data_IF_788460118602
#
_entry.id   IF_788460118602
#
_cell.length_a   1.000
_cell.length_b   1.000
_cell.length_c   1.000
_cell.angle_alpha   90.00
_cell.angle_beta   90.00
_cell.angle_gamma   90.00
#
_symmetry.space_group_name_H-M   'P 1'
#
loop_
_entity.id
_entity.type
_entity.pdbx_description
1 polymer ?
#
# COMPACT_ATOMS: atom_id res chain seq x y z
N UNK A 1 -27.57 46.36 27.61
CA UNK A 1 -26.45 47.01 28.23
C UNK A 1 -25.38 45.89 28.87
N UNK A 2 -23.88 45.83 27.70
CA UNK A 2 -22.83 45.87 28.62
C UNK A 2 -22.40 44.76 29.20
N UNK A 3 -21.57 44.30 28.23
CA UNK A 3 -20.32 43.92 28.44
C UNK A 3 -19.54 43.36 29.45
N UNK A 4 -18.12 42.57 29.49
CA UNK A 4 -17.32 42.13 30.04
C UNK A 4 -17.87 40.69 30.76
N UNK A 5 -16.98 39.69 30.93
CA UNK A 5 -15.94 38.98 31.54
C UNK A 5 -16.14 37.41 31.14
N UNK A 6 -15.20 36.94 30.36
CA UNK A 6 -14.66 35.42 29.77
C UNK A 6 -13.71 35.75 30.09
N UNK A 7 -12.41 35.99 30.61
CA UNK A 7 -10.89 35.70 30.57
C UNK A 7 -10.47 35.37 31.64
N UNK A 8 -10.73 33.67 32.46
CA UNK A 8 -10.01 33.50 32.78
C UNK A 8 -9.82 32.06 33.10
N UNK A 9 -8.68 31.63 32.11
CA UNK A 9 -7.99 30.10 31.86
C UNK A 9 -7.91 29.61 33.53
N UNK A 10 -8.33 28.22 33.67
CA UNK A 10 -7.88 27.35 34.90
C UNK A 10 -6.25 26.94 34.94
N UNK A 11 -6.12 27.29 36.53
CA UNK A 11 -4.45 27.36 36.81
C UNK A 11 -4.32 25.63 36.76
N UNK A 12 -2.96 25.36 36.61
CA UNK A 12 -2.54 24.36 37.01
C UNK A 12 -2.17 23.68 37.87
N UNK A 13 -2.73 22.47 38.36
CA UNK A 13 -2.60 22.06 39.27
C UNK A 13 -1.43 21.45 39.30
N UNK A 14 -0.49 21.65 40.88
CA UNK A 14 0.78 21.28 41.18
C UNK A 14 1.40 19.38 41.02
N UNK A 15 2.28 19.47 41.55
CA UNK A 15 2.73 17.70 41.25
C UNK A 15 1.96 17.06 41.88
N UNK A 16 2.38 15.78 41.16
CA UNK A 16 2.00 14.40 41.51
C UNK A 16 2.70 13.76 42.64
N UNK A 17 2.76 13.27 44.17
CA UNK A 17 3.46 12.47 44.82
C UNK A 17 3.71 11.22 44.34
N UNK A 18 5.02 10.74 44.38
CA UNK A 18 5.30 9.79 43.90
C UNK A 18 4.86 8.38 44.86
N UNK A 19 4.22 7.01 44.91
CA UNK A 19 4.05 6.05 45.72
C UNK A 19 4.59 4.93 45.01
N UNK A 20 5.61 4.45 45.69
CA UNK A 20 6.63 3.12 45.58
C UNK A 20 5.39 2.14 45.49
N UNK A 21 4.74 1.57 44.88
CA UNK A 21 4.31 0.21 44.95
C UNK A 21 4.87 -0.88 44.39
N UNK A 22 5.29 -1.90 44.74
CA UNK A 22 6.35 -3.21 44.31
C UNK A 22 5.47 -3.30 42.77
N UNK A 23 5.36 -3.64 42.02
CA UNK A 23 5.42 -4.61 41.15
C UNK A 23 6.18 -5.98 41.11
N UNK A 24 5.85 -6.77 41.56
CA UNK A 24 6.52 -8.22 41.21
C UNK A 24 6.17 -8.69 39.41
N UNK A 25 7.54 -8.84 39.14
CA UNK A 25 6.93 -8.85 37.65
C UNK A 25 7.42 -10.72 37.51
N UNK A 26 6.04 -11.32 37.22
CA UNK A 26 6.05 -12.61 37.31
C UNK A 26 6.59 -13.01 36.02
N UNK A 27 7.46 -14.09 36.29
CA UNK A 27 7.97 -14.46 35.75
C UNK A 27 7.62 -15.61 34.23
N UNK A 28 7.13 -15.53 32.54
CA UNK A 28 6.80 -16.39 31.95
C UNK A 28 7.46 -17.55 31.49
N UNK A 29 6.45 -18.48 32.30
CA UNK A 29 6.76 -20.26 32.30
C UNK A 29 7.02 -20.57 30.76
N UNK A 30 8.39 -21.30 30.65
CA UNK A 30 8.97 -21.68 29.43
C UNK A 30 8.56 -22.90 29.31
N UNK A 31 7.22 -22.99 28.59
CA UNK A 31 7.21 -24.48 28.18
C UNK A 31 6.35 -24.35 26.67
N UNK A 32 6.69 -25.27 25.96
CA UNK A 32 6.16 -25.68 24.69
C UNK A 32 5.63 -24.68 23.52
N UNK A 33 6.72 -23.86 22.62
CA UNK A 33 6.53 -23.79 21.41
C UNK A 33 7.35 -25.22 20.37
N UNK A 34 6.56 -26.32 20.46
CA UNK A 34 7.42 -27.01 19.11
C UNK A 34 7.23 -26.36 17.63
N UNK A 35 7.76 -26.42 16.72
CA UNK A 35 7.83 -25.97 15.96
C UNK A 35 7.72 -27.34 14.99
N UNK A 36 6.55 -27.53 14.39
CA UNK A 36 6.19 -28.11 13.25
C UNK A 36 6.72 -27.89 12.24
N UNK A 37 7.82 -28.46 11.63
CA UNK A 37 8.55 -28.45 10.25
C UNK A 37 7.25 -28.99 9.25
N UNK A 38 7.00 -27.80 8.62
CA UNK A 38 5.91 -28.25 6.78
C UNK A 38 6.55 -27.63 5.68
N UNK A 39 6.74 -28.85 5.12
CA UNK A 39 7.49 -28.71 3.76
C UNK A 39 6.38 -27.80 3.01
N UNK A 40 6.89 -26.65 2.69
CA UNK A 40 6.13 -26.05 1.55
C UNK A 40 5.57 -26.62 -0.26
N UNK A 41 5.01 -27.54 -0.13
CA UNK A 41 3.86 -27.72 -1.18
C UNK A 41 3.89 -26.20 -1.70
N UNK A 42 3.87 -25.84 -3.35
CA UNK A 42 2.80 -24.86 -3.62
C UNK A 42 1.36 -24.88 -3.69
N UNK A 43 0.89 -24.38 -2.83
CA UNK A 43 -0.71 -24.15 -2.85
C UNK A 43 -1.32 -23.86 -3.83
N UNK A 44 -2.20 -24.71 -3.91
CA UNK A 44 -3.19 -24.58 -5.17
C UNK A 44 -4.51 -23.30 -5.38
N UNK A 45 -3.98 -22.10 -4.24
CA UNK A 45 -4.77 -20.39 -4.29
C UNK A 45 -4.47 -19.88 -5.60
N UNK A 46 -2.99 -19.76 -6.21
CA UNK A 46 -2.69 -19.06 -7.19
C UNK A 46 -3.66 -19.28 -8.88
N UNK A 47 -4.22 -20.48 -8.54
CA UNK A 47 -5.21 -21.13 -9.98
C UNK A 47 -6.42 -19.98 -10.05
N UNK A 48 -6.76 -19.83 -8.66
CA UNK A 48 -8.22 -19.11 -9.04
C UNK A 48 -8.01 -17.49 -9.51
N UNK A 49 -7.40 -16.64 -8.86
CA UNK A 49 -6.64 -15.33 -9.23
C UNK A 49 -6.26 -15.17 -10.04
N UNK A 50 -5.76 -16.04 -10.71
CA UNK A 50 -5.07 -16.30 -12.12
C UNK A 50 -5.71 -16.39 -12.88
N UNK A 51 -6.89 -17.05 -12.73
CA UNK A 51 -7.82 -17.64 -13.65
C UNK A 51 -8.80 -16.78 -14.09
N UNK A 52 -9.01 -15.73 -13.15
CA UNK A 52 -10.03 -14.36 -13.12
C UNK A 52 -9.84 -13.66 -13.54
N UNK A 53 -8.27 -13.40 -13.56
CA UNK A 53 -7.62 -12.59 -14.02
C UNK A 53 -7.74 -12.35 -15.90
N UNK A 54 -7.30 -13.60 -15.96
CA UNK A 54 -7.25 -13.58 -17.40
C UNK A 54 -8.51 -13.92 -18.42
N UNK A 55 -9.50 -14.12 -17.51
CA UNK A 55 -10.99 -14.38 -18.24
C UNK A 55 -11.94 -12.63 -17.79
N UNK A 56 -11.89 -12.49 -17.13
CA UNK A 56 -12.53 -11.15 -16.60
C UNK A 56 -12.90 -10.52 -17.51
N UNK A 57 -11.92 -10.06 -18.53
CA UNK A 57 -12.10 -9.08 -20.00
C UNK A 57 -13.63 -9.99 -21.04
N UNK A 58 -13.31 -11.08 -20.93
CA UNK A 58 -14.31 -11.86 -21.67
C UNK A 58 -16.22 -12.35 -21.23
N UNK A 59 -16.10 -11.57 -19.96
CA UNK A 59 -17.46 -11.49 -19.08
C UNK A 59 -18.29 -10.02 -19.57
N UNK A 60 -19.67 -10.45 -19.97
CA UNK A 60 -20.47 -9.40 -19.54
C UNK A 60 -20.61 -8.82 -18.45
N UNK A 61 -20.89 -8.01 -18.62
CA UNK A 61 -21.49 -6.36 -17.33
C UNK A 61 -22.12 -6.82 -15.88
N UNK A 62 -23.33 -7.74 -16.77
CA UNK A 62 -24.03 -8.75 -15.84
C UNK A 62 -23.09 -10.36 -15.22
N UNK A 63 -22.32 -11.07 -16.07
CA UNK A 63 -21.89 -11.75 -16.10
C UNK A 63 -20.32 -11.49 -14.58
N UNK A 64 -19.81 -9.80 -14.74
CA UNK A 64 -18.82 -9.60 -14.08
C UNK A 64 -19.76 -9.39 -12.63
N UNK A 65 -21.02 -8.51 -12.54
CA UNK A 65 -21.55 -8.41 -11.21
C UNK A 65 -22.04 -9.77 -10.71
N UNK A 66 -22.24 -10.52 -11.22
CA UNK A 66 -22.56 -12.01 -10.74
C UNK A 66 -21.46 -12.32 -9.82
N UNK A 67 -20.49 -12.71 -10.26
CA UNK A 67 -19.00 -12.90 -9.73
C UNK A 67 -18.81 -11.86 -9.20
N UNK A 68 -18.82 -11.00 -8.39
CA UNK A 68 -17.79 -9.79 -7.68
C UNK A 68 -19.11 -10.85 -6.49
N UNK A 69 -20.48 -10.43 -6.75
CA UNK A 69 -21.50 -10.63 -5.71
C UNK A 69 -20.87 -12.23 -4.68
N UNK A 70 -20.76 -13.66 -6.13
CA UNK A 70 -20.55 -14.80 -5.77
C UNK A 70 -19.11 -14.65 -4.88
N UNK A 71 -18.10 -14.02 -5.26
CA UNK A 71 -16.94 -13.61 -4.48
C UNK A 71 -16.99 -13.92 -2.88
N UNK A 72 -18.13 -12.77 -2.56
CA UNK A 72 -18.24 -12.52 -0.88
C UNK A 72 -18.83 -14.30 -0.45
N UNK A 73 -18.33 -14.37 0.44
CA UNK A 73 -18.73 -16.03 1.57
C UNK A 73 -20.32 -16.04 1.63
N UNK A 74 -20.95 -14.69 1.73
CA UNK A 74 -22.28 -15.01 1.92
C UNK A 74 -23.31 -15.48 1.45
N UNK A 75 -22.96 -15.03 -0.10
CA UNK A 75 -23.45 -15.25 -1.29
C UNK A 75 -23.29 -16.67 -1.76
N UNK A 76 -22.09 -17.10 -1.84
CA UNK A 76 -21.68 -18.46 -2.53
C UNK A 76 -22.21 -19.41 -2.23
N UNK A 77 -23.26 -19.38 -0.70
CA UNK A 77 -23.65 -20.29 0.26
C UNK A 77 -22.52 -21.20 0.86
N UNK A 78 -23.38 -22.61 1.31
CA UNK A 78 -22.73 -23.57 1.33
C UNK A 78 -22.44 -24.72 0.45
N UNK A 79 -21.68 -25.54 0.72
CA UNK A 79 -21.53 -26.51 -0.38
C UNK A 79 -22.86 -27.70 -0.91
N UNK A 80 -24.11 -27.51 0.24
CA UNK A 80 -25.30 -28.11 0.04
C UNK A 80 -26.09 -27.40 -0.60
N UNK A 81 -26.02 -26.11 -0.32
CA UNK A 81 -26.62 -24.81 -1.02
C UNK A 81 -27.08 -25.03 -2.21
N UNK A 82 -28.34 -25.08 -3.23
CA UNK A 82 -28.67 -25.26 -4.13
C UNK A 82 -28.38 -23.99 -5.23
N UNK A 83 -28.27 -24.48 -6.29
CA UNK A 83 -27.88 -23.27 -7.00
C UNK A 83 -28.65 -22.86 -7.31
N UNK A 84 -30.41 -22.90 -7.39
CA UNK A 84 -31.29 -22.36 -7.98
C UNK A 84 -31.47 -20.86 -6.46
N UNK A 85 -31.09 -21.12 -5.65
CA UNK A 85 -31.39 -20.13 -4.23
C UNK A 85 -29.83 -19.69 -4.21
N UNK A 86 -28.60 -19.70 -4.73
CA UNK A 86 -27.49 -18.58 -5.21
C UNK A 86 -28.19 -18.03 -5.83
N UNK A 87 -28.61 -18.38 -7.22
CA UNK A 87 -28.91 -17.51 -8.12
C UNK A 87 -30.34 -16.37 -7.72
N UNK A 88 -31.19 -16.72 -6.91
CA UNK A 88 -32.06 -16.11 -6.16
C UNK A 88 -31.27 -15.24 -5.07
N UNK A 89 -30.62 -14.92 -4.76
CA UNK A 89 -29.43 -14.34 -4.12
C UNK A 89 -29.18 -12.91 -4.27
N UNK A 90 -28.13 -13.58 -5.72
CA UNK A 90 -27.87 -12.61 -6.25
C UNK A 90 -28.64 -11.90 -7.63
N UNK A 91 -30.24 -12.33 -7.43
CA UNK A 91 -30.71 -11.82 -8.59
C UNK A 91 -30.59 -12.02 -10.29
N UNK A 92 -30.06 -13.06 -10.67
CA UNK A 92 -29.45 -13.75 -11.72
C UNK A 92 -30.50 -14.99 -11.72
N UNK A 93 -30.32 -15.35 -13.31
CA UNK A 93 -30.25 -17.17 -13.58
C UNK A 93 -29.90 -18.00 -13.57
N UNK A 94 -29.80 -18.83 -13.33
CA UNK A 94 -28.66 -20.37 -12.75
C UNK A 94 -28.25 -20.69 -14.16
N UNK A 95 -28.96 -20.48 -15.53
CA UNK A 95 -28.11 -20.35 -16.60
C UNK A 95 -26.77 -19.39 -16.61
N UNK A 96 -26.85 -18.00 -16.35
CA UNK A 96 -25.99 -17.24 -16.22
C UNK A 96 -24.87 -17.60 -15.41
N UNK A 97 -25.03 -18.14 -14.66
CA UNK A 97 -23.69 -18.21 -13.08
C UNK A 97 -23.28 -19.63 -13.97
N UNK A 98 -23.94 -20.74 -14.75
CA UNK A 98 -23.41 -21.71 -14.97
C UNK A 98 -22.14 -21.46 -16.51
N UNK A 99 -22.92 -20.41 -17.42
CA UNK A 99 -22.57 -20.20 -18.65
C UNK A 99 -21.10 -18.97 -17.80
N UNK A 100 -21.26 -18.35 -17.57
CA UNK A 100 -19.84 -17.98 -16.46
C UNK A 100 -19.08 -18.30 -15.82
N UNK A 101 -19.54 -19.41 -15.10
CA UNK A 101 -18.01 -20.88 -14.63
C UNK A 101 -17.62 -21.21 -16.01
N UNK A 102 -18.16 -21.45 -16.97
CA UNK A 102 -17.86 -22.40 -17.86
C UNK A 102 -16.59 -21.09 -19.02
N UNK A 103 -17.06 -19.74 -18.96
CA UNK A 103 -16.08 -18.93 -19.13
C UNK A 103 -15.16 -18.56 -18.56
N UNK A 104 -14.95 -18.70 -17.32
CA UNK A 104 -13.94 -18.86 -16.16
C UNK A 104 -12.74 -20.23 -16.38
N UNK A 105 -12.90 -20.99 -17.39
CA UNK A 105 -12.28 -22.24 -17.18
C UNK A 105 -12.65 -23.65 -16.20
N UNK A 106 -14.02 -23.24 -15.56
CA UNK A 106 -14.72 -24.06 -14.91
C UNK A 106 -15.80 -25.29 -15.51
N UNK A 107 -15.60 -26.65 -15.42
CA UNK A 107 -16.62 -27.54 -15.94
C UNK A 107 -18.54 -26.94 -15.44
N UNK A 108 -18.34 -26.09 -14.13
CA UNK A 108 -20.17 -25.65 -13.95
C UNK A 108 -19.69 -24.98 -12.76
N UNK A 109 -21.17 -24.50 -12.05
CA UNK A 109 -21.14 -24.37 -11.16
C UNK A 109 -20.55 -24.28 -9.23
N UNK A 110 -20.59 -26.02 -9.65
CA UNK A 110 -19.98 -26.75 -8.11
C UNK A 110 -18.84 -26.52 -8.57
N UNK A 111 -17.63 -26.76 -9.59
CA UNK A 111 -16.29 -26.37 -9.33
C UNK A 111 -15.58 -24.80 -9.22
N UNK A 112 -16.43 -23.92 -9.70
CA UNK A 112 -16.41 -22.88 -9.30
C UNK A 112 -16.34 -22.03 -8.04
N UNK A 113 -17.73 -22.51 -7.12
CA UNK A 113 -18.09 -22.67 -6.39
C UNK A 113 -16.42 -23.50 -5.36
N UNK A 114 -16.14 -24.51 -5.41
CA UNK A 114 -15.46 -25.16 -4.45
C UNK A 114 -13.86 -24.21 -4.45
N UNK A 115 -14.25 -23.83 -5.67
CA UNK A 115 -12.44 -22.41 -5.95
C UNK A 115 -12.79 -21.54 -4.86
N UNK A 116 -13.64 -21.05 -5.49
CA UNK A 116 -14.24 -19.63 -4.45
C UNK A 116 -13.99 -19.73 -3.07
N UNK A 117 -14.84 -21.25 -2.18
CA UNK A 117 -15.22 -21.91 -0.90
C UNK A 117 -13.16 -21.69 -0.60
N UNK A 118 -12.71 -22.50 -1.17
CA UNK A 118 -11.29 -22.84 -0.84
C UNK A 118 -10.40 -21.04 -0.81
N UNK A 119 -10.80 -20.40 -1.55
CA UNK A 119 -9.87 -19.19 -1.88
C UNK A 119 -10.33 -18.48 -0.52
N UNK A 120 -11.73 -18.24 -0.23
CA UNK A 120 -12.80 -17.95 0.64
C UNK A 120 -12.25 -18.10 2.24
N UNK A 121 -11.64 -19.48 2.08
CA UNK A 121 -11.26 -20.00 3.32
C UNK A 121 -9.49 -20.30 3.94
N UNK A 122 -8.77 -19.58 2.68
CA UNK A 122 -7.23 -19.68 2.72
C UNK A 122 -7.20 -17.99 2.66
N UNK A 123 -8.01 -16.88 2.42
CA UNK A 123 -8.51 -15.89 2.59
C UNK A 123 -8.76 -15.59 4.40
N UNK A 124 -9.68 -16.29 4.50
CA UNK A 124 -10.58 -16.22 6.07
C UNK A 124 -9.47 -16.46 6.95
N UNK A 125 -8.33 -17.80 6.65
CA UNK A 125 -7.39 -18.31 7.24
C UNK A 125 -5.94 -17.40 7.52
N UNK A 126 -6.14 -16.41 6.03
CA UNK A 126 -5.37 -15.62 6.67
C UNK A 126 -6.26 -14.45 7.61
N UNK A 127 -7.09 -14.54 6.95
CA UNK A 127 -8.24 -13.02 8.43
C UNK A 127 -8.03 -13.60 10.05
N UNK A 128 -8.01 -15.28 10.04
CA UNK A 128 -8.27 -15.59 11.14
C UNK A 128 -6.78 -15.53 11.97
N UNK A 129 -5.91 -15.73 11.43
CA UNK A 129 -4.87 -15.25 11.70
C UNK A 129 -4.31 -13.90 11.69
N UNK A 130 -4.67 -12.81 10.74
CA UNK A 130 -4.96 -11.34 11.20
C UNK A 130 -6.04 -11.03 12.49
N UNK A 131 -7.10 -11.71 12.53
CA UNK A 131 -7.51 -11.23 13.75
C UNK A 131 -7.49 -12.42 14.78
N UNK A 132 -6.79 -13.13 15.39
CA UNK A 132 -6.24 -13.70 15.97
C UNK A 132 -6.07 -12.26 17.11
N UNK A 133 -6.75 -12.50 18.35
CA UNK A 133 -6.82 -11.64 19.12
C UNK A 133 -4.60 -12.46 19.75
N UNK A 134 -3.49 -12.03 19.48
CA UNK A 134 -2.55 -12.53 19.83
C UNK A 134 -2.30 -11.67 21.62
N UNK A 135 -3.09 -13.17 22.16
CA UNK A 135 -3.09 -12.47 23.82
C UNK A 135 -2.33 -12.18 24.54
N UNK A 136 -1.48 -10.85 24.76
CA UNK A 136 -0.17 -10.53 25.49
C UNK A 136 -0.01 -9.29 23.98
N UNK A 137 0.74 -8.35 24.86
CA UNK A 137 1.59 -7.20 23.72
C UNK A 137 2.72 -7.37 22.96
N UNK A 138 3.57 -8.54 23.29
CA UNK A 138 4.45 -9.29 23.24
C UNK A 138 4.05 -10.03 21.54
N UNK A 139 2.97 -11.13 21.59
CA UNK A 139 2.48 -11.88 20.17
C UNK A 139 2.17 -10.97 19.42
N UNK A 140 1.41 -8.98 19.64
CA UNK A 140 0.63 -8.65 19.25
C UNK A 140 2.00 -7.92 18.33
N UNK A 141 2.93 -7.40 18.88
CA UNK A 141 4.25 -6.79 18.62
C UNK A 141 4.90 -7.75 17.66
N UNK A 142 5.57 -9.19 17.71
CA UNK A 142 5.64 -9.95 16.90
C UNK A 142 4.83 -10.01 15.77
N UNK A 143 4.04 -10.45 15.52
CA UNK A 143 2.90 -10.68 14.72
C UNK A 143 2.93 -9.10 13.47
N UNK A 144 2.61 -7.83 14.00
CA UNK A 144 2.87 -6.78 13.15
C UNK A 144 4.44 -6.60 12.70
N UNK A 145 5.42 -7.02 13.48
CA UNK A 145 7.07 -6.62 13.04
C UNK A 145 6.96 -8.03 11.77
N UNK A 146 6.24 -9.34 11.94
CA UNK A 146 6.63 -10.18 11.23
C UNK A 146 5.91 -9.78 9.53
N UNK A 147 4.53 -9.19 9.51
CA UNK A 147 4.02 -8.57 8.71
C UNK A 147 4.69 -8.08 7.72
N UNK A 148 5.81 -6.47 8.49
CA UNK A 148 6.22 -6.22 8.08
C UNK A 148 7.59 -6.48 7.13
N UNK A 149 7.93 -7.45 7.92
CA UNK A 149 9.13 -8.49 7.33
C UNK A 149 8.77 -9.20 6.13
N UNK A 150 7.80 -9.78 6.08
CA UNK A 150 7.45 -10.58 4.78
C UNK A 150 7.00 -9.55 3.68
N UNK A 151 6.25 -8.43 3.75
CA UNK A 151 5.97 -7.13 3.37
C UNK A 151 7.54 -6.72 2.25
N UNK A 152 8.36 -6.45 3.32
CA UNK A 152 9.41 -5.54 2.36
C UNK A 152 10.32 -7.19 1.96
N UNK A 153 9.98 -8.43 2.18
CA UNK A 153 10.86 -9.45 1.37
C UNK A 153 10.12 -9.28 0.09
N UNK A 154 8.65 -9.69 -0.09
CA UNK A 154 7.80 -9.06 -1.59
C UNK A 154 8.71 -8.08 -2.35
N UNK A 155 8.86 -6.74 -1.64
CA UNK A 155 8.90 -6.03 -2.15
C UNK A 155 10.15 -5.77 -2.75
N UNK A 156 11.14 -6.65 -2.14
CA UNK A 156 12.44 -7.04 -2.91
C UNK A 156 12.50 -7.73 -3.99
N UNK A 157 11.45 -8.39 -3.89
CA UNK A 157 11.14 -9.73 -5.17
C UNK A 157 10.44 -8.98 -6.34
N UNK A 158 9.96 -7.41 -5.93
CA UNK A 158 9.02 -6.95 -7.06
C UNK A 158 9.41 -5.88 -7.43
N UNK A 159 10.66 -5.25 -7.29
CA UNK A 159 11.12 -3.93 -8.13
C UNK A 159 12.23 -4.22 -9.17
N UNK A 160 11.68 -3.78 -9.65
CA UNK A 160 12.79 -3.59 -10.76
C UNK A 160 13.91 -2.56 -10.49
N UNK A 161 15.40 -3.08 -10.38
CA UNK A 161 16.71 -2.41 -10.26
C UNK A 161 16.85 -1.31 -11.37
N UNK A 162 16.25 -1.53 -13.02
CA UNK A 162 16.28 -0.42 -13.80
C UNK A 162 15.39 0.56 -13.71
N UNK A 163 14.19 0.00 -13.60
CA UNK A 163 13.45 1.16 -12.88
C UNK A 163 13.74 2.04 -11.53
N UNK A 164 14.33 1.77 -10.87
CA UNK A 164 15.20 2.35 -9.62
C UNK A 164 15.96 3.46 -10.30
N UNK A 165 16.70 3.23 -11.28
CA UNK A 165 17.99 3.79 -11.84
C UNK A 165 17.75 4.34 -12.73
N UNK A 166 16.32 4.39 -14.24
CA UNK A 166 15.75 5.06 -14.73
C UNK A 166 15.27 6.57 -13.75
N UNK A 167 14.62 6.19 -12.29
CA UNK A 167 13.37 6.84 -11.67
C UNK A 167 14.72 8.07 -10.94
N UNK A 168 15.97 7.61 -10.48
CA UNK A 168 17.10 7.65 -10.17
C UNK A 168 17.33 9.26 -11.06
N UNK A 169 17.81 9.17 -12.04
CA UNK A 169 18.06 9.57 -13.37
C UNK A 169 17.51 10.55 -13.88
N UNK A 170 16.14 10.30 -13.81
CA UNK A 170 14.52 11.39 -14.17
C UNK A 170 15.04 12.52 -13.01
N UNK A 171 14.92 12.12 -11.79
CA UNK A 171 14.73 12.45 -10.31
C UNK A 171 15.98 13.64 -10.63
N UNK A 172 16.77 13.17 -10.47
CA UNK A 172 18.65 14.18 -10.71
C UNK A 172 18.22 15.18 -12.00
N UNK A 173 18.27 14.81 -12.94
CA UNK A 173 18.32 15.47 -14.33
C UNK A 173 17.12 16.44 -13.88
N UNK A 174 16.11 16.37 -13.77
CA UNK A 174 14.70 17.08 -13.44
C UNK A 174 14.99 18.38 -12.84
N UNK A 175 14.50 20.15 -13.40
CA UNK A 175 14.83 21.53 -13.03
C UNK A 175 13.38 21.72 -12.11
N UNK A 176 12.35 21.00 -11.90
CA UNK A 176 11.59 20.86 -10.91
C UNK A 176 10.91 19.54 -10.56
N UNK A 177 10.77 19.35 -9.37
CA UNK A 177 10.51 18.05 -8.75
C UNK A 177 9.60 18.33 -7.94
N UNK A 178 7.91 17.68 -8.58
CA UNK A 178 6.78 17.69 -7.50
C UNK A 178 6.64 16.61 -7.25
N UNK A 179 6.21 16.08 -5.82
CA UNK A 179 5.52 14.90 -5.45
C UNK A 179 3.91 15.12 -5.11
N UNK A 180 3.30 14.34 -5.47
CA UNK A 180 1.75 13.98 -5.71
C UNK A 180 1.29 12.83 -4.58
N UNK A 181 0.38 13.23 -3.30
CA UNK A 181 0.19 11.82 -2.75
C UNK A 181 -1.01 12.53 -1.72
N UNK A 182 -2.28 11.68 -1.74
CA UNK A 182 -3.33 12.22 -0.75
C UNK A 182 -3.20 11.27 0.50
N UNK A 183 -3.44 11.58 1.57
CA UNK A 183 -3.68 11.26 2.96
C UNK A 183 -2.38 10.41 3.27
N UNK A 184 -2.87 9.09 3.75
CA UNK A 184 -1.06 8.26 4.06
C UNK A 184 -0.28 8.26 3.01
N UNK A 185 -0.63 8.56 1.67
CA UNK A 185 0.72 8.67 0.15
C UNK A 185 1.43 9.89 0.53
N UNK A 186 0.53 11.00 1.39
CA UNK A 186 0.96 12.56 1.77
C UNK A 186 1.96 12.21 2.39
N UNK A 187 2.15 11.37 3.22
CA UNK A 187 2.88 11.38 4.10
C UNK A 187 4.38 10.88 3.72
N UNK A 188 4.28 9.59 2.50
CA UNK A 188 5.22 9.06 2.31
C UNK A 188 6.05 10.20 1.26
N UNK A 189 5.15 11.08 0.51
CA UNK A 189 5.62 12.28 -0.52
C UNK A 189 6.59 12.99 0.48
N UNK A 190 5.96 13.40 1.44
CA UNK A 190 6.60 14.38 2.83
C UNK A 190 7.94 13.44 3.11
N UNK A 191 8.37 12.33 3.63
CA UNK A 191 9.42 12.06 3.64
C UNK A 191 10.30 11.60 2.81
N UNK A 192 9.80 11.66 1.58
CA UNK A 192 11.17 11.57 0.25
C UNK A 192 11.67 12.32 0.54
N UNK A 193 10.75 14.10 -0.10
CA UNK A 193 11.20 14.97 0.02
C UNK A 193 12.11 15.67 1.16
N UNK A 194 11.80 15.66 2.56
CA UNK A 194 13.00 15.76 3.27
C UNK A 194 14.09 15.20 3.03
N UNK A 195 13.87 13.27 2.57
CA UNK A 195 14.97 12.80 3.08
C UNK A 195 16.05 13.85 1.54
N UNK A 196 15.83 13.40 0.51
CA UNK A 196 16.07 14.11 -0.85
C UNK A 196 16.32 15.65 -0.33
N UNK A 197 16.12 16.29 0.52
CA UNK A 197 16.68 17.93 0.45
C UNK A 197 17.64 17.58 1.47
N UNK A 198 18.35 16.71 1.83
CA UNK A 198 19.62 16.15 2.68
C UNK A 198 20.86 16.01 1.77
N UNK A 199 20.43 14.91 0.37
CA UNK A 199 21.63 15.41 -0.67
C UNK A 199 21.32 17.03 -1.40
N UNK A 200 20.78 17.45 -1.35
CA UNK A 200 20.40 18.96 -2.14
C UNK A 200 19.45 18.70 -3.04
N UNK A 201 18.54 17.76 -3.22
CA UNK A 201 17.54 17.42 -4.35
C UNK A 201 16.20 18.38 -3.48
N UNK A 202 15.97 19.24 -4.12
CA UNK A 202 14.68 19.84 -3.75
C UNK A 202 13.39 19.72 -4.40
N UNK A 203 12.44 19.38 -3.76
CA UNK A 203 11.01 19.08 -4.34
C UNK A 203 9.99 19.80 -3.79
N UNK A 204 8.88 19.84 -4.22
CA UNK A 204 7.44 20.50 -3.77
C UNK A 204 6.82 19.37 -3.21
N UNK A 205 5.76 19.38 -1.88
CA UNK A 205 4.91 18.03 -1.83
C UNK A 205 3.53 18.66 -2.49
N UNK A 206 2.75 18.11 -2.64
CA UNK A 206 1.39 18.66 -2.88
C UNK A 206 0.87 17.28 -2.75
N UNK A 207 -0.19 17.19 -1.34
CA UNK A 207 -1.03 16.24 -0.55
C UNK A 207 -2.67 16.64 -0.56
N UNK A 208 -2.89 18.20 -1.27
CA UNK A 208 -4.38 18.45 -1.49
C UNK A 208 -4.43 18.65 -2.75
N UNK A 209 -5.82 18.13 -3.46
CA UNK A 209 -6.38 17.49 -4.74
C UNK A 209 -6.28 19.04 -5.77
N UNK A 210 -6.52 20.14 -5.21
CA UNK A 210 -6.93 21.15 -5.50
C UNK A 210 -4.90 22.03 -6.27
N UNK A 211 -4.32 21.67 -5.33
CA UNK A 211 -2.55 22.17 -5.22
C UNK A 211 -1.89 21.16 -5.76
N UNK A 212 -1.95 20.16 -6.21
CA UNK A 212 -1.96 19.17 -7.24
C UNK A 212 -2.01 19.49 -8.40
N UNK A 213 -3.30 20.18 -8.63
CA UNK A 213 -3.69 20.41 -10.21
C UNK A 213 -3.13 21.58 -11.14
N UNK A 214 -3.60 22.80 -9.71
CA UNK A 214 -2.58 23.92 -10.25
C UNK A 214 -1.06 23.89 -10.56
N UNK A 215 -0.39 22.68 -9.92
CA UNK A 215 1.12 22.32 -9.98
C UNK A 215 1.30 21.80 -11.14
N UNK A 216 0.39 20.72 -11.57
CA UNK A 216 0.50 20.50 -12.71
C UNK A 216 0.56 21.21 -14.19
N UNK A 217 -0.72 22.34 -13.93
CA UNK A 217 -0.90 23.15 -14.95
C UNK A 217 0.17 23.66 -15.24
N UNK A 218 1.27 23.70 -14.34
CA UNK A 218 2.51 24.95 -14.74
C UNK A 218 3.63 24.68 -14.97
N UNK A 219 3.65 22.56 -15.11
CA UNK A 219 4.68 22.07 -15.27
C UNK A 219 4.94 22.23 -17.12
N UNK A 220 6.36 21.66 -17.05
CA UNK A 220 7.04 21.80 -18.43
C UNK A 220 7.96 20.87 -18.64
N UNK A 221 8.34 20.62 -20.07
CA UNK A 221 9.33 19.49 -20.53
C UNK A 221 10.90 19.72 -19.69
N UNK A 222 10.85 18.69 -19.06
CA UNK A 222 12.37 19.03 -18.33
C UNK A 222 11.84 18.88 -16.70
N UNK A 223 10.71 18.88 -16.22
CA UNK A 223 10.00 18.52 -15.17
C UNK A 223 10.09 17.20 -14.70
N UNK A 224 9.90 16.86 -13.32
CA UNK A 224 9.33 15.46 -13.04
C UNK A 224 8.56 15.40 -12.01
N UNK A 225 7.25 14.85 -12.00
CA UNK A 225 6.66 14.44 -10.66
C UNK A 225 6.88 12.84 -10.26
N UNK A 226 6.54 12.99 -9.30
CA UNK A 226 6.71 11.62 -8.51
C UNK A 226 5.39 11.55 -7.88
N UNK A 227 4.41 10.48 -8.22
CA UNK A 227 3.01 10.34 -7.56
C UNK A 227 2.80 9.17 -7.00
N UNK A 228 2.74 9.53 -5.74
CA UNK A 228 2.44 7.96 -5.11
C UNK A 228 0.75 7.58 -4.58
N UNK A 229 0.68 6.54 -4.75
CA UNK A 229 -0.74 5.96 -4.98
C UNK A 229 -0.93 4.47 -4.81
N UNK A 230 -0.88 3.99 -2.97
CA UNK A 230 -1.23 2.32 -2.97
C UNK A 230 -1.36 2.09 -4.02
N UNK A 231 -2.84 2.28 -4.14
CA UNK A 231 -3.65 1.58 -5.14
C UNK A 231 -3.37 1.70 -6.53
N UNK A 232 -3.03 3.03 -6.75
CA UNK A 232 -2.67 3.65 -8.66
C UNK A 232 -4.34 3.91 -9.19
N UNK A 233 -5.18 4.41 -7.81
CA UNK A 233 -6.63 4.49 -8.23
C UNK A 233 -7.02 5.53 -8.46
N UNK A 234 -6.48 6.03 -7.01
CA UNK A 234 -6.65 7.45 -6.39
C UNK A 234 -7.10 8.76 -7.93
N UNK A 235 -8.43 9.29 -7.57
CA UNK A 235 -9.03 9.53 -8.94
C UNK A 235 -7.89 11.14 -9.52
N UNK A 236 -7.90 11.92 -7.87
CA UNK A 236 -7.32 13.01 -7.70
C UNK A 236 -5.63 12.82 -8.75
N UNK A 237 -5.43 12.13 -7.90
CA UNK A 237 -3.56 11.58 -8.28
C UNK A 237 -3.51 11.64 -9.56
N UNK A 238 -4.72 11.18 -10.29
CA UNK A 238 -4.37 10.26 -11.52
C UNK A 238 -4.71 11.64 -12.63
N UNK A 239 -5.25 12.31 -12.04
CA UNK A 239 -5.91 13.66 -12.97
C UNK A 239 -4.99 14.71 -13.07
N UNK A 240 -4.19 14.73 -11.71
CA UNK A 240 -3.17 15.83 -11.99
C UNK A 240 -1.60 15.19 -12.35
N UNK A 241 -1.48 13.73 -12.21
CA UNK A 241 -0.65 13.18 -13.21
C UNK A 241 -0.87 13.46 -14.55
N UNK A 242 -1.71 12.92 -15.06
CA UNK A 242 -2.55 13.13 -16.94
C UNK A 242 -2.11 14.96 -16.71
N UNK A 243 -2.75 15.31 -16.14
CA UNK A 243 -2.21 17.18 -16.20
C UNK A 243 -0.54 17.30 -16.50
N UNK A 244 -0.18 16.80 -15.93
CA UNK A 244 1.57 17.23 -15.71
C UNK A 244 2.34 16.06 -16.86
N UNK A 245 1.83 15.37 -17.52
CA UNK A 245 2.60 14.75 -18.76
C UNK A 245 2.06 15.59 -20.10
N UNK A 246 0.54 15.92 -19.81
CA UNK A 246 0.24 16.56 -20.82
C UNK A 246 1.08 17.80 -21.43
N UNK A 247 1.55 18.67 -20.21
CA UNK A 247 2.34 19.89 -20.32
C UNK A 247 3.70 19.13 -20.74
N UNK A 248 3.82 17.64 -20.31
CA UNK A 248 5.48 17.83 -20.76
C UNK A 248 6.36 17.00 -19.81
N UNK A 249 5.58 17.19 -18.56
CA UNK A 249 6.53 16.71 -17.85
C UNK A 249 6.77 14.60 -17.38
N UNK A 250 7.86 14.55 -16.75
CA UNK A 250 7.76 12.96 -16.96
C UNK A 250 7.50 12.78 -15.30
N UNK A 251 6.65 11.50 -15.14
CA UNK A 251 5.83 10.31 -14.64
C UNK A 251 6.30 9.51 -14.17
N UNK A 252 6.94 9.60 -12.70
CA UNK A 252 7.33 8.53 -11.65
C UNK A 252 6.18 8.00 -10.58
N UNK A 253 5.85 6.56 -11.06
CA UNK A 253 4.46 6.16 -10.49
C UNK A 253 5.13 5.32 -8.88
N UNK A 254 5.11 6.28 -7.86
CA UNK A 254 5.41 4.62 -6.32
C UNK A 254 4.08 4.22 -6.41
N UNK A 255 3.85 2.90 -6.38
CA UNK A 255 2.63 2.45 -6.28
C UNK A 255 2.94 0.84 -5.65
N UNK A 256 1.66 0.09 -5.33
CA UNK A 256 1.58 -1.27 -5.05
C UNK A 256 1.78 -2.37 -6.18
N UNK A 257 0.80 -1.85 -7.37
CA UNK A 257 -0.05 -2.19 -8.29
C UNK A 257 0.58 -1.74 -9.73
N UNK A 258 1.08 -3.00 -9.87
CA UNK A 258 2.07 -2.59 -11.82
C UNK A 258 0.97 -2.46 -12.81
N UNK A 259 -0.42 -3.20 -11.84
CA UNK A 259 -1.36 -2.79 -13.42
C UNK A 259 -2.34 -1.86 -13.03
N UNK A 260 -2.02 -1.06 -12.49
CA UNK A 260 -2.49 -0.08 -11.83
C UNK A 260 -2.95 1.30 -12.92
N UNK A 261 -4.00 2.40 -13.05
CA UNK A 261 -4.01 3.40 -14.06
C UNK A 261 -2.41 3.85 -13.72
N UNK A 262 -1.94 4.64 -12.96
CA UNK A 262 -1.13 5.09 -12.50
C UNK A 262 0.38 4.50 -13.07
N UNK A 263 0.50 2.92 -13.17
CA UNK A 263 1.80 2.05 -13.38
C UNK A 263 1.84 2.66 -14.65
N UNK A 264 0.79 2.27 -15.63
CA UNK A 264 0.58 2.06 -16.87
C UNK A 264 0.19 3.77 -17.94
N UNK A 265 0.34 4.93 -17.09
CA UNK A 265 0.53 6.08 -17.87
C UNK A 265 1.50 6.96 -16.89
N UNK A 266 2.25 6.23 -16.33
CA UNK A 266 3.96 6.48 -15.88
C UNK A 266 5.13 6.18 -17.66
N UNK A 267 6.57 7.32 -16.95
CA UNK A 267 7.56 6.97 -17.56
C UNK A 267 8.04 5.66 -16.99
N UNK A 268 8.01 5.85 -15.90
CA UNK A 268 9.07 4.99 -14.45
C UNK A 268 7.59 4.64 -13.62
N UNK A 269 7.68 3.08 -13.39
CA UNK A 269 7.06 2.27 -12.25
C UNK A 269 7.92 2.05 -11.00
N UNK A 270 7.73 2.57 -10.08
CA UNK A 270 8.13 1.53 -9.05
C UNK A 270 7.08 0.92 -7.74
N UNK A 271 6.78 -0.50 -8.39
CA UNK A 271 6.18 -1.16 -8.15
C UNK A 271 6.20 -2.09 -7.07
N UNK A 272 5.47 -2.53 -6.00
CA UNK A 272 6.20 -3.57 -4.99
C UNK A 272 4.98 -4.59 -5.03
N UNK A 273 4.18 -4.64 -6.10
CA UNK A 273 3.33 -5.50 -5.98
C UNK A 273 2.68 -6.27 -4.29
N UNK A 274 2.39 -5.22 -3.79
CA UNK A 274 1.84 -5.99 -2.47
C UNK A 274 -0.08 -6.62 -2.30
N UNK A 275 0.21 -7.66 -1.89
CA UNK A 275 -1.41 -8.26 -1.47
C UNK A 275 -2.30 -7.63 -0.63
N UNK A 276 -3.67 -7.03 -1.22
CA UNK A 276 -4.44 -6.78 -0.18
C UNK A 276 -4.95 -6.82 0.43
N UNK A 277 -5.32 -6.86 2.21
CA UNK A 277 -6.54 -7.41 3.13
C UNK A 277 -6.92 -5.78 3.67
N UNK A 278 -8.11 -5.51 3.51
CA UNK A 278 -8.86 -4.59 4.18
C UNK A 278 -8.83 -4.27 5.47
N UNK A 279 -8.32 -5.27 6.54
CA UNK A 279 -8.29 -5.43 7.62
C UNK A 279 -6.78 -5.41 8.70
N UNK A 280 -6.15 -5.86 8.02
CA UNK A 280 -4.42 -6.04 8.15
C UNK A 280 -3.75 -4.31 8.28
N UNK A 281 -3.32 -3.60 9.11
CA UNK A 281 -2.18 -2.62 9.08
C UNK A 281 -1.55 -2.36 7.77
N UNK A 282 -1.46 -3.28 6.88
CA UNK A 282 -0.88 -3.10 5.59
C UNK A 282 -0.88 -1.60 4.84
N UNK A 283 -1.81 -0.45 4.84
CA UNK A 283 -1.16 0.60 5.50
C UNK A 283 0.56 1.31 5.85
N UNK A 284 0.54 0.26 6.56
CA UNK A 284 1.96 0.49 7.70
C UNK A 284 2.51 -0.19 6.92
N UNK A 285 2.28 -1.65 6.44
CA UNK A 285 3.61 -2.75 5.92
C UNK A 285 3.96 -2.02 4.74
N UNK A 286 2.75 -1.32 3.91
CA UNK A 286 3.11 -0.70 2.40
C UNK A 286 3.94 0.20 2.73
N UNK A 287 3.48 0.84 3.96
CA UNK A 287 4.25 2.25 3.58
C UNK A 287 5.94 2.04 4.14
N UNK A 288 6.20 0.95 4.77
CA UNK A 288 7.34 0.38 4.89
C UNK A 288 8.70 0.57 3.86
N UNK A 289 7.53 -0.54 3.14
CA UNK A 289 7.85 -1.14 1.98
C UNK A 289 8.10 0.58 1.02
N UNK A 290 7.19 0.82 0.73
CA UNK A 290 7.42 2.28 0.31
C UNK A 290 8.78 3.15 0.62
N UNK A 291 8.69 3.35 1.81
CA UNK A 291 9.99 3.89 2.70
C UNK A 291 11.22 3.26 1.92
N UNK A 292 11.49 2.08 2.40
CA UNK A 292 12.50 1.08 1.84
C UNK A 292 12.80 0.93 0.17
N UNK A 293 11.81 1.81 -0.59
CA UNK A 293 12.13 1.21 -2.08
C UNK A 293 12.38 2.91 -2.08
N UNK A 294 12.14 4.07 -1.35
CA UNK A 294 12.39 5.20 -1.27
C UNK A 294 14.29 5.40 -0.50
N UNK A 295 14.58 4.78 0.39
CA UNK A 295 15.69 4.51 0.47
C UNK A 295 16.97 4.05 -0.20
N UNK A 296 16.29 3.40 -1.31
CA UNK A 296 17.10 2.80 -1.92
C UNK A 296 17.35 3.46 -3.34
N UNK A 297 16.19 3.94 -3.51
CA UNK A 297 16.19 5.63 -4.29
C UNK A 297 16.99 6.70 -4.17
N UNK A 298 17.17 7.33 -3.29
CA UNK A 298 17.82 8.13 -2.49
C UNK A 298 18.94 8.14 -2.92
N UNK A 299 19.55 6.53 -2.38
CA UNK A 299 21.12 6.28 -2.84
C UNK A 299 21.66 5.86 -4.11
N UNK A 300 20.61 5.82 -4.85
CA UNK A 300 20.45 5.48 -6.51
C UNK A 300 20.96 7.46 -6.84
N UNK A 301 20.00 8.00 -6.76
CA UNK A 301 20.11 9.80 -6.73
C UNK A 301 21.41 10.43 -5.87
N UNK A 302 21.66 9.73 -5.30
CA UNK A 302 23.08 10.56 -4.61
C UNK A 302 24.58 9.94 -5.18
N UNK A 303 24.17 8.38 -5.63
CA UNK A 303 25.54 8.18 -6.31
C UNK A 303 25.39 8.83 -7.70
N UNK A 304 24.71 9.42 -8.34
CA UNK A 304 25.08 10.09 -9.36
C UNK A 304 25.99 11.17 -9.65
N UNK A 305 25.77 11.79 -8.70
CA UNK A 305 26.97 12.80 -8.38
C UNK A 305 27.18 12.44 -6.44
N UNK A 306 28.41 11.67 -6.32
CA UNK A 306 27.81 11.73 -5.02
C UNK A 306 29.53 12.65 -3.80
N UNK A 307 29.70 13.25 -4.10
CA UNK A 307 30.69 14.40 -4.02
C UNK A 307 29.75 15.46 -3.30
N UNK A 308 29.03 16.00 -4.65
CA UNK A 308 27.81 16.82 -4.58
C UNK A 308 27.07 16.42 -3.35
N UNK A 309 26.40 15.02 -3.59
CA UNK A 309 24.97 14.53 -2.12
C UNK A 309 26.18 14.58 -0.93
N UNK A 310 27.86 14.44 -0.66
CA UNK A 310 27.97 14.51 0.62
C UNK A 310 28.64 15.51 0.64
N UNK A 311 28.66 16.69 0.23
CA UNK A 311 28.83 18.20 0.70
C UNK A 311 27.28 18.87 0.51
N UNK A 312 26.45 18.79 0.11
CA UNK A 312 24.82 18.81 0.85
C UNK A 312 24.43 18.23 1.80
N UNK A 313 24.99 16.93 2.26
CA UNK A 313 24.32 16.28 3.90
C UNK A 313 25.48 17.40 4.53
N UNK A 314 26.59 17.56 4.31
CA UNK A 314 27.61 18.37 5.41
C UNK A 314 26.88 19.65 5.55
N UNK A 315 26.51 19.88 4.36
CA UNK A 315 26.20 21.49 4.82
C UNK A 315 24.58 21.54 5.56
N UNK A 316 23.67 20.75 5.03
CA UNK A 316 22.49 20.74 5.85
C UNK A 316 22.45 20.31 7.03
N UNK A 317 24.10 19.31 7.71
CA UNK A 317 23.81 19.15 9.38
C UNK A 317 24.50 20.40 9.86
N UNK A 318 25.74 21.22 9.03
CA UNK A 318 25.73 21.93 9.26
C UNK A 318 24.88 23.38 10.00
N UNK A 319 24.19 23.65 9.00
CA UNK A 319 22.74 24.58 9.27
C UNK A 319 21.78 24.03 10.57
N UNK A 320 22.24 22.88 10.72
CA UNK A 320 21.01 22.10 11.56
C UNK A 320 21.79 22.39 12.97
N UNK A 321 22.98 22.44 13.44
CA UNK A 321 23.97 22.40 14.50
C UNK A 321 24.57 21.14 14.66
N UNK A 322 24.29 20.50 13.62
CA UNK A 322 24.43 18.53 14.16
C UNK A 322 25.85 18.61 13.39
N UNK A 323 26.84 18.07 14.29
CA UNK A 323 28.13 17.53 13.91
C UNK A 323 27.88 16.25 13.37
N UNK A 324 28.78 16.02 12.02
CA UNK A 324 28.68 14.22 11.39
C UNK A 324 28.77 13.60 12.56
N UNK A 325 27.66 12.73 12.09
CA UNK A 325 27.43 11.34 12.92
C UNK A 325 28.70 10.33 12.70
#
# INVERSE_FOLDING_TARGET
>A
MSKTALLEAPRVAGPIPAREDKLVWAQPNRSSCRARSAKQALSPAPALALRLRTHLASLTELEASALFSLVHPRATGDENSLLKCVAGEIGVSEALIVKMAKKLGFAGFRQLREALAEHNRLAQADLQEELCVAEGACARLQKVLRASVRAIEQGLASVSPEALERAASCLYAARQRDFYGEGGSGQVARDAAHQFLRIGVRASVFDDSQQMLMSAALLRRGDAVMAFSYSGQTAAILKAARQARQNGARLIAVTSRSDSPLSRESDVALCANLRSSPWAGENAAARLVQLSVLDALLSAVAQIDYAAAERNVSRTAAALGRSNF
#
